data_IF_165490640896
#
_entry.id   IF_165490640896
#
_cell.length_a   1.000
_cell.length_b   1.000
_cell.length_c   1.000
_cell.angle_alpha   90.00
_cell.angle_beta   90.00
_cell.angle_gamma   90.00
#
_symmetry.space_group_name_H-M   'P 1'
#
loop_
_entity.id
_entity.type
_entity.pdbx_description
1 polymer ?
#
# COMPACT_ATOMS: atom_id res chain seq x y z
N UNK A 1 -27.37 14.89 3.16
CA UNK A 1 -26.18 13.98 3.65
C UNK A 1 -25.24 13.54 2.73
N UNK A 2 -24.07 14.04 2.87
CA UNK A 2 -23.28 13.44 2.35
C UNK A 2 -22.58 12.12 2.50
N UNK A 3 -23.08 10.88 1.57
CA UNK A 3 -22.13 9.96 1.55
C UNK A 3 -21.16 10.05 1.16
N UNK A 4 -20.32 10.19 1.69
CA UNK A 4 -18.90 10.22 1.79
C UNK A 4 -18.58 8.99 1.16
N UNK A 5 -18.38 9.25 -0.15
CA UNK A 5 -18.25 7.63 -0.97
C UNK A 5 -16.67 7.18 -0.46
N UNK A 6 -16.61 5.81 -0.17
CA UNK A 6 -15.40 5.44 0.13
C UNK A 6 -14.21 5.30 -0.53
N UNK A 7 -13.78 5.84 -0.44
CA UNK A 7 -11.99 5.84 -1.62
C UNK A 7 -11.59 4.55 -2.07
N UNK A 8 -11.41 4.61 -2.98
CA UNK A 8 -10.91 3.24 -3.48
C UNK A 8 -10.44 3.34 -4.54
N UNK A 9 -9.02 2.54 -5.33
CA UNK A 9 -8.65 2.19 -6.33
C UNK A 9 -9.64 1.58 -7.48
N UNK A 10 -10.71 1.15 -7.06
CA UNK A 10 -11.73 0.90 -8.26
C UNK A 10 -11.99 1.74 -8.81
N UNK A 11 -11.78 3.18 -8.49
CA UNK A 11 -12.33 4.34 -9.20
C UNK A 11 -10.94 5.29 -9.86
N UNK A 12 -10.97 5.41 -10.97
CA UNK A 12 -9.88 6.63 -11.49
C UNK A 12 -9.68 8.13 -11.06
N UNK A 13 -11.00 8.37 -10.55
CA UNK A 13 -10.45 9.80 -9.58
C UNK A 13 -9.87 9.33 -8.72
N UNK A 14 -9.95 8.46 -8.01
CA UNK A 14 -9.10 7.93 -6.53
C UNK A 14 -7.31 7.46 -6.42
N UNK A 15 -7.72 7.18 -8.11
CA UNK A 15 -6.15 6.69 -8.69
C UNK A 15 -5.19 8.14 -9.19
N UNK A 16 -5.86 8.82 -9.82
CA UNK A 16 -5.57 10.31 -10.32
C UNK A 16 -5.18 10.89 -8.82
N UNK A 17 -5.60 10.79 -7.83
CA UNK A 17 -5.72 11.62 -6.66
C UNK A 17 -3.96 11.12 -6.35
N UNK A 18 -4.15 9.36 -5.74
CA UNK A 18 -3.08 8.95 -5.06
C UNK A 18 -1.86 9.27 -6.00
N UNK A 19 -1.52 9.24 -7.75
CA UNK A 19 -0.85 9.40 -8.11
C UNK A 19 -0.43 10.68 -8.18
N UNK A 20 -1.10 11.93 -7.96
CA UNK A 20 -0.53 13.32 -7.99
C UNK A 20 -0.58 13.61 -6.41
N UNK A 21 -0.44 12.85 -5.54
CA UNK A 21 -0.02 12.97 -4.22
C UNK A 21 1.55 12.20 -4.52
N UNK A 22 2.02 11.62 -4.84
CA UNK A 22 3.06 10.58 -5.22
C UNK A 22 4.15 11.44 -5.76
N UNK A 23 3.30 12.09 -6.72
CA UNK A 23 4.64 12.91 -7.83
C UNK A 23 4.56 14.65 -6.57
N UNK A 24 4.43 14.44 -5.27
CA UNK A 24 4.56 15.10 -4.46
C UNK A 24 6.15 14.56 -3.75
N UNK A 25 6.35 13.52 -3.52
CA UNK A 25 7.27 12.94 -2.64
C UNK A 25 8.67 13.44 -3.60
N UNK A 26 9.48 13.82 -2.86
CA UNK A 26 10.91 14.01 -2.92
C UNK A 26 12.05 12.85 -2.20
N UNK A 27 12.73 13.05 -2.79
CA UNK A 27 14.33 12.00 -2.23
C UNK A 27 14.00 12.87 -0.69
N UNK A 28 14.39 14.07 -0.08
CA UNK A 28 14.40 14.38 0.70
C UNK A 28 13.27 14.96 1.71
N UNK A 29 11.95 14.25 1.11
CA UNK A 29 10.76 14.58 1.96
C UNK A 29 10.63 14.06 3.13
N UNK A 30 10.42 14.95 4.32
CA UNK A 30 10.43 14.48 5.68
C UNK A 30 9.29 13.64 6.08
N UNK A 31 9.66 12.57 6.79
CA UNK A 31 8.93 11.80 7.42
C UNK A 31 8.27 12.51 8.66
N UNK A 32 6.69 12.56 8.77
CA UNK A 32 6.41 12.65 9.84
C UNK A 32 5.98 11.72 11.20
N UNK A 33 6.40 10.26 10.92
CA UNK A 33 6.39 8.98 11.55
C UNK A 33 7.22 8.10 11.25
N UNK A 34 7.77 6.89 12.28
CA UNK A 34 8.47 5.92 11.49
C UNK A 34 9.56 6.57 11.31
N UNK A 35 10.52 5.32 10.62
CA UNK A 35 12.05 5.39 10.57
C UNK A 35 11.99 5.20 9.31
N UNK A 36 11.03 4.87 8.20
CA UNK A 36 11.56 4.82 6.52
C UNK A 36 11.89 6.00 6.11
N UNK A 37 13.21 6.36 5.33
CA UNK A 37 13.17 7.42 3.98
C UNK A 37 11.99 7.48 2.96
N UNK A 38 11.46 8.57 2.46
CA UNK A 38 11.13 8.67 0.98
C UNK A 38 11.43 7.80 0.38
N UNK A 39 12.86 7.52 -0.05
CA UNK A 39 12.93 6.20 -1.11
C UNK A 39 12.84 5.49 -0.71
N UNK A 40 12.94 4.34 0.77
CA UNK A 40 12.37 3.24 1.06
C UNK A 40 10.85 3.26 1.08
N UNK A 41 9.86 4.42 1.28
CA UNK A 41 8.47 4.23 1.07
C UNK A 41 8.48 3.99 -0.30
N UNK A 42 9.06 4.96 -1.21
CA UNK A 42 8.52 3.70 -2.80
C UNK A 42 8.50 2.47 -2.66
N UNK A 43 9.99 1.51 -2.34
CA UNK A 43 9.93 0.33 -2.64
C UNK A 43 9.74 -0.43 -2.03
N UNK A 44 8.98 0.13 -0.65
CA UNK A 44 7.98 -0.85 0.45
C UNK A 44 6.26 -0.61 -0.58
N UNK A 45 5.76 0.41 -1.24
CA UNK A 45 4.97 0.77 -1.86
C UNK A 45 4.76 -0.76 -3.22
N UNK A 46 6.03 -0.46 -3.65
CA UNK A 46 6.58 -1.32 -5.04
C UNK A 46 6.18 -2.43 -4.58
N UNK A 47 7.07 -3.17 -3.65
CA UNK A 47 6.98 -4.50 -2.96
C UNK A 47 5.67 -4.70 -2.66
N UNK A 48 5.11 -4.08 -2.31
CA UNK A 48 3.04 -4.64 -1.66
C UNK A 48 2.64 -4.57 -2.89
N UNK A 49 2.99 -3.96 -3.63
CA UNK A 49 2.31 -4.37 -5.25
C UNK A 49 2.93 -5.27 -5.90
N UNK A 50 4.06 -6.13 -5.64
CA UNK A 50 4.81 -7.14 -6.46
C UNK A 50 3.76 -7.88 -5.34
N UNK A 51 3.81 -8.16 -4.35
CA UNK A 51 3.14 -9.38 -3.18
C UNK A 51 1.48 -9.67 -3.52
N UNK A 52 1.09 -8.49 -4.21
CA UNK A 52 -0.35 -9.00 -4.63
C UNK A 52 -0.65 -9.36 -5.85
N UNK A 53 0.54 -8.73 -7.10
CA UNK A 53 0.09 -9.63 -8.01
C UNK A 53 0.94 -11.21 -8.39
N UNK A 54 1.47 -11.88 -6.78
CA UNK A 54 2.15 -12.98 -6.69
C UNK A 54 3.42 -12.85 -7.09
N UNK A 55 4.25 -11.82 -7.37
CA UNK A 55 5.47 -11.75 -7.79
C UNK A 55 6.65 -11.78 -6.55
N UNK A 56 6.14 -11.63 -5.68
CA UNK A 56 6.88 -11.05 -4.35
C UNK A 56 5.94 -12.32 -2.79
N UNK A 57 6.81 -13.29 -2.57
CA UNK A 57 6.27 -13.95 -1.40
C UNK A 57 6.32 -13.56 -0.24
N UNK A 58 5.80 -13.42 0.69
CA UNK A 58 5.69 -12.95 2.23
C UNK A 58 4.89 -14.29 3.37
N UNK A 59 5.80 -14.35 4.08
CA UNK A 59 5.20 -15.24 5.18
C UNK A 59 3.53 -14.64 6.14
N UNK A 60 3.05 -15.70 6.27
CA UNK A 60 1.90 -15.49 6.62
C UNK A 60 1.68 -15.06 7.99
N UNK A 61 0.71 -13.63 8.69
CA UNK A 61 0.82 -13.81 10.05
C UNK A 61 -0.98 -13.81 10.28
N UNK A 62 -1.44 -14.30 9.13
CA UNK A 62 -2.92 -14.13 9.27
C UNK A 62 -3.26 -15.54 10.40
N UNK A 63 -4.48 -14.83 11.12
CA UNK A 63 -5.07 -15.15 12.32
C UNK A 63 -7.38 -15.17 12.00
N UNK A 64 -8.05 -16.49 12.47
CA UNK A 64 -9.15 -16.47 12.12
C UNK A 64 -9.76 -14.83 12.32
N UNK A 65 -8.89 -14.04 13.57
CA UNK A 65 -9.54 -12.63 13.81
C UNK A 65 -9.13 -11.60 13.21
N UNK A 66 -7.94 -11.74 12.68
CA UNK A 66 -7.47 -10.86 12.06
C UNK A 66 -8.34 -10.96 9.96
N UNK A 67 -8.16 -12.28 9.97
CA UNK A 67 -9.26 -12.44 8.73
C UNK A 67 -10.68 -12.08 8.53
N UNK A 68 -11.35 -11.63 9.76
CA UNK A 68 -12.70 -11.60 10.13
C UNK A 68 -12.81 -9.64 10.97
N UNK A 69 -12.43 -9.61 11.72
CA UNK A 69 -13.12 -8.48 12.89
C UNK A 69 -12.05 -7.52 12.21
N UNK A 70 -10.78 -7.98 12.52
CA UNK A 70 -9.51 -6.59 12.10
C UNK A 70 -9.52 -6.27 10.91
N UNK A 71 -9.80 -7.15 9.88
CA UNK A 71 -9.90 -7.26 8.54
C UNK A 71 -10.98 -6.10 8.10
N UNK A 72 -12.15 -6.04 8.70
CA UNK A 72 -13.41 -5.42 8.74
C UNK A 72 -13.21 -4.42 9.26
N UNK A 73 -12.28 -4.12 10.08
CA UNK A 73 -12.10 -2.50 10.98
C UNK A 73 -11.36 -1.66 10.34
N UNK A 74 -10.30 -3.10 9.59
CA UNK A 74 -9.67 -1.91 8.86
C UNK A 74 -9.50 -1.00 7.72
N UNK A 75 -10.29 -1.83 6.73
CA UNK A 75 -11.09 -1.87 5.54
C UNK A 75 -12.31 -0.68 5.88
N UNK A 76 -12.88 -0.40 7.01
CA UNK A 76 -14.66 -0.39 6.48
C UNK A 76 -14.82 0.87 7.45
N UNK A 77 -14.29 0.60 8.81
CA UNK A 77 -13.99 1.54 9.43
C UNK A 77 -13.68 3.15 9.48
N UNK A 78 -14.37 4.18 9.79
CA UNK A 78 -13.33 5.57 8.56
C UNK A 78 -12.58 6.12 9.65
N UNK A 79 -11.78 5.42 10.42
CA UNK A 79 -10.13 6.08 11.09
C UNK A 79 -9.40 5.55 10.32
N UNK A 80 -8.26 6.68 10.68
CA UNK A 80 -7.13 6.31 9.96
C UNK A 80 -6.57 5.25 11.02
N UNK A 81 -5.17 4.36 9.72
CA UNK A 81 -4.69 3.71 10.61
C UNK A 81 -3.50 3.45 11.23
N UNK A 82 -3.63 3.33 12.25
CA UNK A 82 -2.66 3.68 13.52
C UNK A 82 -1.36 3.51 12.80
N UNK A 83 -0.36 4.57 13.53
CA UNK A 83 0.84 4.23 13.18
C UNK A 83 1.97 3.39 14.30
N UNK A 84 2.90 2.79 13.47
CA UNK A 84 3.78 1.86 14.38
C UNK A 84 3.47 0.55 14.08
N UNK A 85 2.41 0.19 12.52
CA UNK A 85 2.24 -1.14 12.32
C UNK A 85 3.64 -2.08 12.06
N UNK A 86 4.06 -2.86 12.82
CA UNK A 86 5.24 -3.54 12.38
C UNK A 86 5.34 -4.41 10.47
N UNK A 87 5.81 -3.87 9.86
CA UNK A 87 6.11 -3.91 8.47
C UNK A 87 6.87 -5.64 8.57
N UNK A 88 6.43 -6.39 8.19
CA UNK A 88 7.04 -7.87 7.41
C UNK A 88 8.34 -7.65 6.95
N UNK A 89 9.18 -8.66 7.67
CA UNK A 89 10.64 -8.54 7.12
C UNK A 89 11.13 -8.62 5.53
N UNK A 90 10.04 -9.44 4.78
CA UNK A 90 10.39 -9.66 3.13
C UNK A 90 9.70 -8.39 2.93
N UNK A 91 8.97 -7.42 3.31
CA UNK A 91 9.00 -6.12 2.67
C UNK A 91 9.34 -4.46 3.20
N UNK A 92 10.53 -5.18 4.23
CA UNK A 92 10.74 -4.07 5.15
C UNK A 92 11.92 -3.81 4.21
N UNK A 93 12.59 -2.56 3.82
CA UNK A 93 13.50 -2.30 3.08
C UNK A 93 15.02 -1.59 4.08
N UNK A 94 14.88 -2.10 5.35
CA UNK A 94 15.91 -2.79 6.22
C UNK A 94 16.53 -3.87 6.77
N UNK A 95 15.47 -4.58 6.24
CA UNK A 95 15.92 -6.31 6.00
C UNK A 95 16.13 -6.89 4.82
N UNK A 96 15.02 -7.68 4.46
CA UNK A 96 14.42 -8.21 3.11
C UNK A 96 13.96 -7.48 1.92
N UNK A 97 13.37 -6.72 2.12
CA UNK A 97 12.86 -5.38 1.06
C UNK A 97 13.21 -5.26 -0.02
N UNK A 98 12.69 -4.89 -0.93
CA UNK A 98 13.69 -4.27 -2.36
C UNK A 98 14.54 -3.04 -1.56
N UNK A 99 16.00 -2.70 -2.05
CA UNK A 99 16.59 -1.65 -1.50
C UNK A 99 16.41 -0.76 -2.50
N UNK A 100 16.28 0.70 -1.63
CA UNK A 100 16.32 2.11 -3.38
C UNK A 100 17.78 1.76 -3.95
N UNK A 101 17.77 2.13 -5.32
CA UNK A 101 18.85 2.70 -6.02
C UNK A 101 18.96 3.88 -6.84
N UNK A 102 17.99 4.28 -7.55
CA UNK A 102 17.15 5.34 -7.99
C UNK A 102 16.07 6.06 -7.66
N UNK A 103 16.21 7.31 -7.48
CA UNK A 103 14.58 7.54 -7.17
C UNK A 103 13.59 7.39 -8.10
N UNK A 104 14.21 8.31 -9.16
CA UNK A 104 12.95 8.54 -10.38
C UNK A 104 13.15 7.45 -10.88
N UNK A 105 13.64 6.35 -10.94
CA UNK A 105 13.56 5.13 -11.73
C UNK A 105 12.80 4.02 -10.75
N UNK A 106 13.23 4.18 -9.07
CA UNK A 106 11.98 3.55 -8.26
C UNK A 106 10.53 4.02 -8.52
N UNK A 107 10.24 5.34 -8.49
CA UNK A 107 9.30 6.07 -8.80
C UNK A 107 8.42 5.68 -9.70
N UNK A 108 8.78 5.50 -10.84
CA UNK A 108 8.54 4.93 -12.52
C UNK A 108 8.07 3.77 -12.16
N UNK A 109 9.09 2.89 -11.39
CA UNK A 109 8.08 1.75 -11.43
C UNK A 109 7.46 1.42 -10.20
N UNK A 110 6.88 2.61 -9.71
CA UNK A 110 6.05 2.27 -8.63
C UNK A 110 5.09 2.44 -9.56
N UNK A 111 4.89 3.76 -10.33
CA UNK A 111 3.68 3.59 -11.31
C UNK A 111 3.46 2.58 -12.09
N UNK A 112 4.48 1.97 -12.92
CA UNK A 112 4.21 0.69 -13.93
C UNK A 112 3.00 -0.37 -12.89
N UNK A 113 3.95 -0.64 -11.88
CA UNK A 113 3.68 -2.09 -10.75
C UNK A 113 1.85 -1.25 -10.57
N UNK A 114 1.65 0.45 -10.07
CA UNK A 114 0.31 0.43 -9.54
C UNK A 114 -0.88 0.31 -10.54
N UNK A 115 -0.28 0.89 -12.51
CA UNK A 115 -1.13 0.79 -13.37
C UNK A 115 -1.54 -0.81 -13.45
N UNK A 116 -0.75 -1.80 -13.61
CA UNK A 116 -0.44 -3.37 -13.73
C UNK A 116 -1.70 -3.32 -12.76
N UNK A 117 -1.60 -3.37 -11.51
CA UNK A 117 -2.19 -3.83 -10.36
C UNK A 117 -3.71 -3.11 -10.79
N UNK A 118 -3.70 -1.90 -10.92
CA UNK A 118 -5.21 -1.75 -10.94
C UNK A 118 -5.93 -1.83 -12.52
N UNK A 119 -5.17 -2.35 -13.60
CA UNK A 119 -5.47 -2.92 -14.59
C UNK A 119 -5.91 -4.94 -14.46
N UNK A 120 -5.21 -5.40 -13.24
CA UNK A 120 -5.05 -6.92 -13.11
C UNK A 120 -6.67 -7.87 -13.19
N UNK A 121 -6.64 -8.25 -13.93
CA UNK A 121 -7.91 -9.42 -14.14
C UNK A 121 -8.45 -10.82 -13.48
N UNK A 122 -7.07 -11.21 -13.29
CA UNK A 122 -6.69 -12.49 -12.18
C UNK A 122 -7.00 -12.01 -10.58
N UNK A 123 -7.03 -12.99 -9.81
CA UNK A 123 -7.06 -13.19 -8.59
C UNK A 123 -6.05 -12.27 -8.21
N UNK A 124 -5.81 -11.68 -7.21
CA UNK A 124 -4.68 -11.21 -6.21
C UNK A 124 -4.28 -12.58 -5.25
N UNK A 125 -3.15 -12.34 -5.24
CA UNK A 125 -2.32 -13.40 -3.79
C UNK A 125 -2.50 -13.04 -2.67
N UNK A 126 -2.88 -13.95 -1.79
CA UNK A 126 -3.08 -13.56 -0.15
C UNK A 126 -2.86 -12.92 -0.05
N UNK A 127 -3.27 -11.96 0.99
CA UNK A 127 -2.72 -10.86 2.27
C UNK A 127 -1.99 -11.27 3.04
N UNK A 128 -0.73 -10.90 3.72
CA UNK A 128 -0.14 -11.75 4.58
C UNK A 128 -0.87 -12.26 6.15
N UNK A 129 -1.58 -10.89 6.30
CA UNK A 129 -2.45 -10.66 7.49
C UNK A 129 -3.93 -11.14 7.34
N UNK A 130 -4.27 -10.51 6.51
CA UNK A 130 -5.83 -10.85 6.15
C UNK A 130 -6.00 -11.84 5.05
N UNK A 131 -5.39 -12.81 4.71
CA UNK A 131 -5.45 -13.84 4.28
C UNK A 131 -6.34 -13.59 2.62
N UNK A 132 -7.11 -14.24 1.69
CA UNK A 132 -7.54 -13.82 0.18
C UNK A 132 -8.46 -12.71 1.03
N UNK A 133 -8.34 -11.71 0.10
CA UNK A 133 -9.22 -10.14 -0.36
C UNK A 133 -10.25 -10.40 -1.35
N UNK A 134 -11.28 -9.98 -1.41
CA UNK A 134 -12.24 -9.74 -3.13
C UNK A 134 -11.09 -8.65 -3.99
N UNK A 135 -11.62 -8.23 -4.77
CA UNK A 135 -11.01 -7.45 -5.96
C UNK A 135 -11.27 -6.30 -5.03
N UNK A 136 -12.62 -5.92 -4.30
CA UNK A 136 -13.16 -4.92 -3.60
C UNK A 136 -12.51 -4.87 -2.69
N UNK A 137 -11.88 -5.16 -1.58
CA UNK A 137 -11.27 -5.39 -0.36
C UNK A 137 -9.83 -5.28 -0.91
N UNK A 138 -9.14 -5.61 -1.33
CA UNK A 138 -7.74 -5.55 -2.43
C UNK A 138 -7.56 -4.01 -2.84
N UNK A 139 -8.54 -3.93 -3.66
CA UNK A 139 -8.57 -2.22 -4.15
C UNK A 139 -8.86 -1.42 -2.84
N UNK A 140 -9.40 -1.34 -1.91
CA UNK A 140 -9.42 -0.49 -0.70
C UNK A 140 -8.97 -1.01 -0.35
N UNK A 141 -7.46 -1.63 0.17
CA UNK A 141 -6.74 -1.97 1.06
C UNK A 141 -5.35 -1.14 0.24
N UNK A 142 -5.17 -1.51 -0.51
CA UNK A 142 -4.35 -0.75 -1.87
C UNK A 142 -4.39 0.68 -2.16
N UNK A 143 -5.71 1.44 -1.55
CA UNK A 143 -5.79 2.91 -1.41
C UNK A 143 -5.48 3.20 -0.08
N UNK A 144 -5.99 2.51 0.83
CA UNK A 144 -5.50 3.20 2.31
C UNK A 144 -4.31 2.66 2.43
N UNK A 145 -3.47 1.93 2.15
CA UNK A 145 -1.71 1.40 2.37
C UNK A 145 -1.06 3.11 1.60
N UNK A 146 -1.70 3.03 0.17
CA UNK A 146 -0.80 4.28 -0.61
C UNK A 146 -1.47 5.61 0.08
N UNK A 147 -2.42 5.81 0.85
CA UNK A 147 -2.84 7.22 1.57
C UNK A 147 -2.00 6.84 3.14
N UNK A 148 -2.14 6.03 3.47
CA UNK A 148 -1.19 5.76 5.10
C UNK A 148 0.26 6.27 4.41
N UNK A 149 1.03 5.95 4.21
CA UNK A 149 2.39 6.06 3.19
C UNK A 149 2.62 7.53 2.55
N UNK A 150 1.72 8.35 1.81
CA UNK A 150 1.72 9.45 1.45
C UNK A 150 1.62 10.27 2.45
N UNK A 151 0.46 10.36 3.57
CA UNK A 151 0.60 11.10 4.49
C UNK A 151 1.26 11.53 5.62
N UNK A 152 2.07 10.00 5.40
CA UNK A 152 3.60 9.61 6.44
C UNK A 152 5.08 10.81 6.17
N UNK A 153 5.03 11.05 4.59
CA UNK A 153 5.53 11.99 4.03
C UNK A 153 5.00 13.73 3.48
N UNK A 154 3.68 13.88 4.03
CA UNK A 154 3.20 15.17 4.32
C UNK A 154 2.53 15.69 2.70
N UNK A 155 2.18 14.17 1.82
CA UNK A 155 1.86 13.98 0.52
C UNK A 155 0.26 13.74 0.60
#
# INVERSE_FOLDING_TARGET
>A
MHVQQMRTLLNDRDQKEVLDRLSKVRPDSQRRWGSMSAHQMICHLSDSFRVALGEKHVSSSSTLFKRTIYKWAALWVPLRWPHGIKTRPEVDQQQGGTRPVEFSSDVENLRILFERFCGWKHDFAAHAMFGQLSRTERMRHAYLHMDHHLRQFGA
#
